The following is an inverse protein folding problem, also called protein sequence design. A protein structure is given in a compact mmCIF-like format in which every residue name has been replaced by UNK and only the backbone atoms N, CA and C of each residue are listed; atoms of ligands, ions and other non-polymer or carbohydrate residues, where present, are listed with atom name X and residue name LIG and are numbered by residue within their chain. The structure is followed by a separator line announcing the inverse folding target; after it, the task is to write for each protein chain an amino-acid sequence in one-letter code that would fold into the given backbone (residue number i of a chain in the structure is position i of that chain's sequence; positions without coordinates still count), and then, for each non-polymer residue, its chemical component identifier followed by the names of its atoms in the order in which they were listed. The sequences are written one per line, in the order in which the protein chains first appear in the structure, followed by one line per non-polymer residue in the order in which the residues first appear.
data_IF_115966581464
#
_entry.id   IF_115966581464
#
_cell.length_a   1.000
_cell.length_b   1.000
_cell.length_c   1.000
_cell.angle_alpha   90.00
_cell.angle_beta   90.00
_cell.angle_gamma   90.00
#
_symmetry.space_group_name_H-M   'P 1'
#
loop_
_entity.id
_entity.type
_entity.pdbx_description
1 polymer ?
#
# COMPACT_ATOMS: atom_id res chain seq x y z
N UNK A 1 -5.78 35.42 -12.23
CA UNK A 1 -5.64 35.02 -13.51
C UNK A 1 -4.95 33.83 -13.13
N UNK A 2 -5.98 32.36 -13.05
CA UNK A 2 -5.45 30.97 -13.09
C UNK A 2 -5.69 30.43 -14.69
N UNK A 3 -3.96 29.88 -14.68
CA UNK A 3 -3.68 29.74 -16.07
C UNK A 3 -4.36 28.06 -16.13
N UNK A 4 -5.49 28.32 -16.63
CA UNK A 4 -5.98 26.83 -17.03
C UNK A 4 -4.57 25.83 -17.31
N UNK A 5 -4.39 24.83 -16.58
CA UNK A 5 -3.02 24.21 -17.19
C UNK A 5 -4.09 23.00 -18.39
N UNK A 6 -3.23 23.37 -19.59
CA UNK A 6 -3.44 22.56 -20.92
C UNK A 6 -3.69 20.99 -19.91
N UNK A 7 -4.60 20.36 -19.81
CA UNK A 7 -4.31 19.33 -20.18
C UNK A 7 -4.43 18.67 -21.42
N UNK A 8 -3.38 17.26 -21.77
CA UNK A 8 -2.93 16.68 -22.42
C UNK A 8 -4.31 15.83 -22.89
N UNK A 9 -5.26 16.92 -23.43
CA UNK A 9 -6.79 16.38 -24.02
C UNK A 9 -6.28 15.77 -25.43
N UNK A 10 -6.88 13.78 -25.96
CA UNK A 10 -6.89 13.51 -26.70
C UNK A 10 -8.42 13.00 -27.34
N UNK A 11 -8.31 12.83 -28.45
CA UNK A 11 -9.68 12.45 -29.04
C UNK A 11 -9.55 11.11 -28.93
N UNK A 12 -10.70 10.43 -28.55
CA UNK A 12 -10.30 8.91 -28.00
C UNK A 12 -11.72 8.43 -29.70
N UNK A 13 -12.60 9.46 -29.71
CA UNK A 13 -13.49 9.02 -30.85
C UNK A 13 -14.31 10.35 -31.05
N UNK A 14 -15.96 10.36 -32.59
CA UNK A 14 -15.89 11.44 -32.59
C UNK A 14 -16.68 12.27 -31.18
N UNK A 15 -16.41 13.95 -30.53
CA UNK A 15 -16.73 14.43 -29.31
C UNK A 15 -16.56 13.33 -28.29
N UNK A 16 -15.54 12.52 -28.24
CA UNK A 16 -15.15 12.11 -27.05
C UNK A 16 -13.86 12.27 -26.69
N UNK A 17 -13.97 13.13 -25.81
CA UNK A 17 -11.95 13.05 -25.36
C UNK A 17 -11.46 12.15 -24.49
N UNK A 18 -10.50 12.09 -23.54
CA UNK A 18 -10.06 11.57 -22.48
C UNK A 18 -8.69 12.22 -22.30
N UNK A 19 -7.87 12.60 -20.94
CA UNK A 19 -6.37 12.70 -20.81
C UNK A 19 -5.24 11.77 -20.82
N UNK A 20 -4.62 11.67 -21.80
CA UNK A 20 -2.83 11.26 -21.37
C UNK A 20 -2.84 11.15 -19.87
N UNK A 21 -2.15 9.25 -19.96
CA UNK A 21 -2.04 9.45 -18.57
C UNK A 21 -0.40 8.25 -18.61
N UNK A 22 0.32 8.12 -17.79
CA UNK A 22 1.50 7.70 -17.91
C UNK A 22 1.75 6.51 -16.65
N UNK A 23 2.16 5.61 -16.92
CA UNK A 23 2.76 4.43 -16.22
C UNK A 23 3.84 4.79 -15.27
N UNK A 24 4.16 4.06 -14.35
CA UNK A 24 5.83 4.16 -14.11
C UNK A 24 6.80 3.51 -15.17
N UNK A 25 6.46 2.87 -15.88
CA UNK A 25 7.84 2.59 -16.62
C UNK A 25 7.83 3.64 -18.35
N UNK A 26 6.48 4.27 -18.20
CA UNK A 26 6.10 5.67 -19.55
C UNK A 26 7.31 6.96 -19.05
N UNK A 27 7.62 7.06 -17.68
CA UNK A 27 8.53 7.74 -17.04
C UNK A 27 10.06 7.50 -16.64
N UNK A 28 10.94 8.12 -17.22
CA UNK A 28 12.19 8.45 -16.69
C UNK A 28 12.76 9.43 -15.68
N UNK A 29 13.68 9.04 -14.92
CA UNK A 29 14.18 10.48 -13.58
C UNK A 29 15.77 11.02 -14.95
N UNK A 30 15.74 12.03 -14.73
CA UNK A 30 16.70 13.29 -15.22
C UNK A 30 17.63 13.37 -14.72
N UNK A 31 19.01 12.43 -15.08
CA UNK A 31 20.29 12.72 -14.42
C UNK A 31 21.00 14.02 -13.70
N UNK A 32 21.71 14.50 -12.93
CA UNK A 32 21.94 15.86 -12.56
C UNK A 32 23.31 15.58 -12.92
N UNK A 33 23.84 17.16 -12.80
CA UNK A 33 25.23 17.36 -13.01
C UNK A 33 26.01 16.91 -11.70
N UNK A 34 25.50 17.10 -10.75
CA UNK A 34 25.99 16.41 -9.54
C UNK A 34 25.52 15.68 -8.62
N UNK A 35 26.58 14.92 -8.21
CA UNK A 35 26.53 13.30 -7.69
C UNK A 35 26.53 13.06 -5.86
N UNK A 36 26.16 12.33 -5.42
CA UNK A 36 26.21 12.27 -3.65
C UNK A 36 26.72 11.21 -3.80
N UNK A 37 27.82 10.55 -2.52
CA UNK A 37 27.41 8.85 -1.84
C UNK A 37 26.19 8.53 -1.53
N UNK A 38 26.44 7.45 -1.73
CA UNK A 38 24.29 6.89 -1.18
C UNK A 38 24.84 6.70 0.25
N UNK A 39 25.80 6.95 0.74
CA UNK A 39 25.23 6.82 2.26
C UNK A 39 25.18 7.83 2.85
N UNK A 40 25.20 9.55 2.54
CA UNK A 40 24.65 10.51 2.64
C UNK A 40 23.16 10.80 2.03
N UNK A 41 22.71 9.66 1.41
CA UNK A 41 21.17 9.66 1.20
C UNK A 41 19.82 9.34 2.27
N UNK A 42 19.39 10.13 2.60
CA UNK A 42 18.65 9.76 3.58
C UNK A 42 17.08 9.04 3.24
N UNK A 43 16.44 8.35 3.14
CA UNK A 43 15.22 7.27 3.02
C UNK A 43 14.30 7.33 4.14
N UNK A 44 14.36 7.95 5.28
CA UNK A 44 13.34 8.45 6.23
C UNK A 44 12.61 9.33 5.87
N UNK A 45 11.27 9.00 6.26
CA UNK A 45 10.04 9.65 6.07
C UNK A 45 9.17 10.14 7.48
N UNK A 46 8.41 10.74 7.37
CA UNK A 46 6.93 10.86 8.58
C UNK A 46 5.82 11.07 8.38
N UNK A 47 4.95 9.81 9.04
CA UNK A 47 4.05 9.92 9.10
C UNK A 47 2.98 10.55 10.03
N UNK A 48 2.31 11.78 10.42
CA UNK A 48 2.13 12.49 11.49
C UNK A 48 3.01 12.43 11.96
N UNK A 49 3.13 11.73 13.83
CA UNK A 49 4.24 11.79 14.56
C UNK A 49 5.32 10.73 14.83
N UNK A 50 4.96 9.99 13.39
CA UNK A 50 5.68 7.97 13.20
C UNK A 50 7.06 8.82 12.60
N UNK A 51 7.99 8.37 12.85
CA UNK A 51 8.89 8.36 12.07
C UNK A 51 9.51 7.23 11.58
N UNK A 52 9.81 6.78 10.13
CA UNK A 52 10.39 5.52 9.01
C UNK A 52 11.77 6.04 8.87
N UNK A 53 12.85 4.91 8.50
CA UNK A 53 13.42 5.03 8.21
C UNK A 53 13.64 4.48 6.71
N UNK A 54 12.88 3.40 6.30
CA UNK A 54 12.27 3.52 5.25
C UNK A 54 11.35 3.90 4.27
N UNK A 55 11.09 3.92 3.04
CA UNK A 55 9.46 4.58 3.28
C UNK A 55 8.76 3.50 2.26
N UNK A 56 8.84 2.23 3.14
CA UNK A 56 8.09 1.34 3.08
C UNK A 56 6.98 0.94 3.93
N UNK A 57 5.60 0.87 3.48
CA UNK A 57 4.41 -0.01 3.73
C UNK A 57 4.44 -1.55 3.66
N UNK A 58 3.61 -2.39 4.38
CA UNK A 58 3.52 -3.67 3.39
C UNK A 58 1.67 -3.15 3.16
N UNK A 59 1.02 -4.21 2.19
CA UNK A 59 -0.40 -4.28 1.59
C UNK A 59 -0.63 -4.84 2.84
N UNK A 60 -1.67 -4.93 3.52
CA UNK A 60 -2.73 -5.24 4.29
C UNK A 60 -3.01 -6.64 4.28
N UNK A 61 -2.46 -7.83 3.99
CA UNK A 61 -2.89 -9.30 3.25
C UNK A 61 -2.07 -10.19 3.97
N UNK A 62 -2.76 -10.98 5.00
CA UNK A 62 -2.40 -12.03 5.55
C UNK A 62 -1.44 -13.16 4.60
N UNK A 63 -1.27 -12.96 3.60
CA UNK A 63 0.27 -13.37 2.63
C UNK A 63 1.02 -13.09 2.94
N UNK A 64 1.29 -11.39 3.40
CA UNK A 64 2.57 -10.75 3.71
C UNK A 64 2.81 -10.21 5.13
N UNK A 65 1.64 -10.54 5.83
CA UNK A 65 1.77 -9.58 6.99
C UNK A 65 1.28 -10.65 8.22
N UNK A 66 2.06 -11.09 9.10
CA UNK A 66 1.64 -11.91 10.38
C UNK A 66 2.03 -10.79 11.58
N UNK A 67 1.86 -11.39 12.70
CA UNK A 67 2.83 -10.39 13.58
C UNK A 67 4.34 -10.13 13.96
N UNK A 68 5.23 -11.53 13.56
CA UNK A 68 6.36 -11.38 13.48
C UNK A 68 6.64 -10.85 11.95
N UNK A 69 5.73 -10.77 10.87
CA UNK A 69 6.54 -10.29 9.62
C UNK A 69 6.26 -8.80 10.11
N UNK A 70 5.51 -8.23 10.46
CA UNK A 70 5.11 -7.21 10.92
C UNK A 70 6.23 -6.17 11.82
N UNK A 71 6.75 -6.88 12.51
CA UNK A 71 7.61 -6.82 13.67
C UNK A 71 8.96 -6.65 12.65
N UNK A 72 9.32 -7.56 11.98
CA UNK A 72 10.45 -7.89 10.97
C UNK A 72 10.42 -6.69 10.22
N UNK A 73 9.35 -5.81 9.38
CA UNK A 73 9.55 -4.93 8.65
C UNK A 73 9.65 -3.62 9.21
N UNK A 74 8.95 -3.88 10.83
CA UNK A 74 9.19 -2.31 11.81
C UNK A 74 10.59 -2.19 12.21
N UNK A 75 11.39 -3.08 12.16
CA UNK A 75 12.69 -3.31 12.94
C UNK A 75 13.46 -3.17 12.16
N UNK A 76 13.20 -2.71 10.43
CA UNK A 76 14.00 -2.49 9.38
C UNK A 76 13.52 -1.42 9.25
N UNK A 77 13.00 -0.40 9.52
CA UNK A 77 12.25 1.04 9.77
C UNK A 77 11.28 0.72 8.63
N UNK A 78 10.48 0.08 8.41
CA UNK A 78 9.35 0.30 7.74
C UNK A 78 8.17 -0.02 8.17
N UNK A 79 6.84 -0.11 7.87
CA UNK A 79 5.61 0.03 8.50
C UNK A 79 5.12 -1.65 8.22
N UNK A 80 4.63 -2.56 9.22
CA UNK A 80 3.95 -3.48 8.68
C UNK A 80 2.46 -2.79 9.28
N UNK A 81 1.55 -3.64 8.33
CA UNK A 81 0.24 -3.73 8.65
C UNK A 81 -1.06 -4.49 8.72
N UNK A 82 -1.24 -4.82 9.93
CA UNK A 82 -2.22 -6.04 10.19
C UNK A 82 -3.33 -6.30 9.26
N UNK A 83 -4.28 -6.76 8.94
CA UNK A 83 -5.36 -6.81 8.46
C UNK A 83 -6.26 -7.80 9.51
N UNK A 84 -6.78 -6.09 9.94
CA UNK A 84 -8.10 -6.90 11.24
C UNK A 84 -8.85 -7.52 10.73
N UNK A 85 -9.42 -7.83 9.54
CA UNK A 85 -10.41 -8.89 9.65
C UNK A 85 -9.71 -9.70 8.55
N UNK A 86 -8.58 -10.40 9.26
CA UNK A 86 -7.73 -11.35 8.46
C UNK A 86 -7.62 -12.88 9.65
N UNK A 87 -7.22 -13.36 9.19
CA UNK A 87 -6.71 -14.82 9.41
C UNK A 87 -6.46 -15.18 11.28
N UNK A 88 -5.22 -13.69 11.52
CA UNK A 88 -4.90 -13.63 13.02
C UNK A 88 -6.08 -12.78 13.79
N UNK A 89 -7.32 -12.54 13.31
CA UNK A 89 -8.12 -12.49 13.92
C UNK A 89 -9.18 -13.16 14.12
N UNK A 90 -9.02 -14.61 13.37
CA UNK A 90 -10.29 -15.60 13.34
C UNK A 90 -9.80 -16.80 14.00
N UNK A 91 -8.66 -17.13 13.31
CA UNK A 91 -8.12 -18.76 13.89
C UNK A 91 -7.25 -18.54 14.94
N UNK A 92 -6.96 -19.75 16.39
CA UNK A 92 -5.44 -19.66 17.02
C UNK A 92 -4.82 -20.14 16.65
N UNK A 93 -5.36 -21.42 15.46
CA UNK A 93 -4.25 -21.83 14.37
C UNK A 93 -3.49 -21.40 13.88
N UNK A 94 -3.27 -19.76 13.01
CA UNK A 94 -3.11 -19.56 11.90
C UNK A 94 -2.09 -20.34 11.44
N UNK A 95 -1.03 -20.37 11.88
CA UNK A 95 0.38 -21.28 10.93
C UNK A 95 -0.10 -22.96 10.49
N UNK A 96 -1.23 -23.11 11.32
CA UNK A 96 -1.25 -24.22 10.33
C UNK A 96 -2.15 -24.45 9.40
N UNK A 97 -3.33 -23.25 9.66
CA UNK A 97 -4.31 -22.85 8.26
C UNK A 97 -3.55 -22.51 7.26
N UNK A 98 -2.49 -22.15 7.52
CA UNK A 98 -1.57 -21.31 5.73
C UNK A 98 -0.41 -22.48 5.50
N UNK A 99 -0.30 -23.29 6.27
CA UNK A 99 0.39 -24.64 5.87
C UNK A 99 -0.77 -25.62 4.72
N UNK A 100 -1.79 -25.79 5.20
CA UNK A 100 -2.82 -26.24 4.78
C UNK A 100 -2.90 -25.43 3.44
N UNK A 101 -3.33 -24.35 3.36
CA UNK A 101 -3.60 -23.32 2.74
C UNK A 101 -2.57 -23.62 1.20
N UNK A 102 -1.14 -23.39 1.67
CA UNK A 102 -0.27 -23.72 1.05
C UNK A 102 -0.11 -24.96 -0.05
N UNK A 103 -0.22 -25.77 1.09
CA UNK A 103 -0.37 -26.99 0.61
C UNK A 103 -1.20 -27.70 -0.35
N UNK A 104 -2.52 -27.21 -0.14
CA UNK A 104 -3.24 -26.99 -1.55
C UNK A 104 -3.27 -26.13 -2.54
N UNK A 105 -2.64 -25.24 -2.63
CA UNK A 105 -1.64 -24.34 -3.76
C UNK A 105 -0.79 -25.04 -4.31
N UNK A 106 -0.10 -26.07 -3.91
CA UNK A 106 1.40 -26.65 -4.49
C UNK A 106 0.65 -27.71 -5.12
N UNK A 107 -0.08 -28.07 -4.73
CA UNK A 107 -1.27 -29.75 -5.07
C UNK A 107 -1.54 -29.95 -5.55
N UNK A 108 -2.39 -29.02 -6.15
CA UNK A 108 -3.48 -28.66 -7.03
C UNK A 108 -3.51 -28.20 -8.33
N UNK A 109 -4.07 -27.99 -9.10
CA UNK A 109 -3.95 -28.14 -10.87
C UNK A 109 -5.21 -27.00 -10.87
N UNK A 110 -6.23 -27.21 -9.10
CA UNK A 110 -7.56 -26.52 -9.70
C UNK A 110 -7.26 -25.23 -8.54
N UNK A 111 -6.95 -24.01 -9.04
CA UNK A 111 -6.84 -22.51 -8.63
C UNK A 111 -7.99 -22.34 -7.90
N UNK A 112 -8.81 -23.16 -7.80
CA UNK A 112 -10.86 -22.60 -7.47
C UNK A 112 -10.67 -24.02 -5.91
N UNK A 113 -9.66 -24.41 -5.59
CA UNK A 113 -9.94 -25.37 -4.40
C UNK A 113 -8.63 -24.63 -3.41
N UNK A 114 -7.91 -23.47 -3.71
CA UNK A 114 -7.09 -23.14 -2.60
C UNK A 114 -7.83 -21.67 -2.32
N UNK A 115 -8.70 -21.09 -3.54
CA UNK A 115 -9.62 -19.43 -2.77
C UNK A 115 -10.80 -20.40 -2.35
N UNK A 116 -11.35 -21.82 -2.68
CA UNK A 116 -12.49 -22.01 -1.63
C UNK A 116 -12.36 -22.24 -0.06
N UNK A 117 -10.91 -23.10 -0.21
CA UNK A 117 -10.13 -22.82 0.97
C UNK A 117 -9.85 -21.60 1.80
N UNK A 118 -9.24 -20.28 1.59
CA UNK A 118 -8.91 -19.44 1.69
C UNK A 118 -10.33 -18.83 2.06
N UNK A 119 -11.56 -18.99 0.86
CA UNK A 119 -12.72 -18.25 1.46
C UNK A 119 -13.48 -18.82 2.77
N UNK A 120 -13.37 -20.16 2.97
CA UNK A 120 -13.49 -21.00 3.90
C UNK A 120 -13.20 -20.84 5.49
N UNK A 121 -12.01 -20.25 5.39
CA UNK A 121 -11.07 -20.11 6.68
C UNK A 121 -11.57 -18.23 7.03
N UNK A 122 -12.14 -17.47 6.20
CA UNK A 122 -12.20 -15.95 5.87
C UNK A 122 -13.93 -15.88 6.34
N UNK A 123 -14.77 -17.03 6.86
CA UNK A 123 -15.83 -16.88 7.20
C UNK A 123 -16.09 -17.36 8.17
N UNK A 124 -15.46 -17.52 8.92
CA UNK A 124 -15.09 -18.01 10.51
C UNK A 124 -15.28 -16.22 11.25
N UNK A 125 -15.78 -16.20 12.11
CA UNK A 125 -16.57 -14.68 13.35
C UNK A 125 -14.86 -14.48 13.46
N UNK A 126 -14.73 -13.09 13.17
CA UNK A 126 -13.93 -12.31 13.95
C UNK A 126 -13.71 -12.41 15.21
N UNK A 127 -12.69 -12.50 15.90
CA UNK A 127 -13.14 -12.90 17.82
C UNK A 127 -11.72 -11.62 18.54
N UNK A 128 -12.46 -10.81 18.80
CA UNK A 128 -11.42 -9.41 19.40
C UNK A 128 -10.20 -9.96 20.40
N UNK A 129 -10.18 -11.34 20.87
CA UNK A 129 -8.92 -11.47 21.69
C UNK A 129 -8.32 -11.62 20.95
N UNK A 130 -7.79 -12.44 20.16
CA UNK A 130 -7.14 -13.16 18.85
C UNK A 130 -6.89 -12.03 18.09
N UNK A 131 -7.25 -11.17 17.85
CA UNK A 131 -6.92 -9.41 17.20
C UNK A 131 -6.11 -8.19 18.56
N UNK A 132 -6.88 -8.40 19.67
CA UNK A 132 -6.02 -7.50 20.74
C UNK A 132 -4.65 -8.64 20.66
N UNK A 133 -4.71 -9.79 20.93
CA UNK A 133 -3.37 -10.27 21.32
C UNK A 133 -1.73 -10.57 19.79
N UNK A 134 -2.63 -10.29 18.42
CA UNK A 134 -1.69 -9.88 17.38
C UNK A 134 -1.29 -8.49 17.50
N UNK A 135 -2.19 -7.91 18.05
CA UNK A 135 -1.67 -6.46 18.26
C UNK A 135 -0.22 -6.07 19.35
N UNK A 136 -1.08 -6.79 20.58
CA UNK A 136 0.08 -6.59 21.87
C UNK A 136 1.05 -7.68 21.47
N UNK A 137 1.28 -8.32 20.80
CA UNK A 137 2.23 -9.06 20.06
C UNK A 137 3.60 -7.92 19.44
N UNK A 138 2.77 -7.17 18.48
CA UNK A 138 3.29 -6.15 17.78
C UNK A 138 3.88 -4.88 18.65
N UNK A 139 2.74 -4.48 19.30
CA UNK A 139 3.53 -3.34 20.40
C UNK A 139 4.72 -3.67 21.68
N UNK A 140 4.21 -4.98 22.01
CA UNK A 140 5.30 -4.99 22.73
C UNK A 140 7.17 -5.34 21.90
N UNK A 141 6.63 -5.37 20.83
CA UNK A 141 8.39 -5.30 20.09
C UNK A 141 8.77 -4.05 19.78
N UNK A 142 8.02 -3.13 20.28
CA UNK A 142 8.50 -2.22 20.15
C UNK A 142 8.51 -1.28 18.89
N UNK A 143 7.96 -1.41 18.02
CA UNK A 143 7.26 -1.23 16.70
C UNK A 143 5.82 -0.39 16.33
N UNK A 144 5.95 0.52 15.59
CA UNK A 144 4.66 0.93 15.33
C UNK A 144 3.86 0.47 14.85
N UNK A 145 2.14 -0.27 15.41
CA UNK A 145 1.43 -0.75 15.41
C UNK A 145 0.47 0.43 14.16
N UNK A 146 0.46 -0.92 13.29
CA UNK A 146 -0.85 -0.10 12.17
C UNK A 146 -1.67 -1.37 12.05
N UNK A 147 -2.93 -0.97 11.58
CA UNK A 147 -3.89 -2.56 11.75
C UNK A 147 -5.09 -1.64 10.75
N UNK A 148 -5.06 -2.71 9.44
CA UNK A 148 -6.46 -1.86 8.38
C UNK A 148 -7.45 -2.95 8.74
N UNK A 149 -8.75 -1.89 8.45
CA UNK A 149 -10.18 -2.05 8.68
C UNK A 149 -10.87 -1.81 6.98
N UNK A 150 -12.11 -2.69 6.67
CA UNK A 150 -12.73 -2.29 5.62
C UNK A 150 -13.57 -0.71 6.16
N UNK A 151 -14.27 -0.51 5.03
CA UNK A 151 -14.93 1.34 5.12
C UNK A 151 -16.30 0.05 5.83
N UNK A 152 -16.33 -0.74 5.73
CA UNK A 152 -17.83 -1.39 6.00
C UNK A 152 -17.66 -1.93 7.55
N UNK A 153 -16.34 -2.15 7.75
CA UNK A 153 -16.39 -2.69 9.09
C UNK A 153 -15.64 -1.60 10.03
N UNK A 154 -15.44 -0.62 9.70
CA UNK A 154 -14.28 0.67 10.32
C UNK A 154 -15.43 0.89 11.62
N UNK A 155 -16.28 1.65 11.34
CA UNK A 155 -17.30 1.77 12.71
C UNK A 155 -17.28 0.65 13.78
N UNK A 156 -17.03 -0.61 13.28
CA UNK A 156 -17.23 -1.77 14.53
C UNK A 156 -16.24 -2.07 14.76
N UNK A 157 -15.44 -2.46 14.28
CA UNK A 157 -13.99 -2.67 14.47
C UNK A 157 -12.99 -1.78 15.47
N UNK A 158 -13.00 -0.34 15.01
CA UNK A 158 -12.01 0.84 15.49
C UNK A 158 -11.86 0.88 17.22
N UNK A 159 -13.25 0.48 17.99
CA UNK A 159 -13.21 0.75 19.05
C UNK A 159 -12.27 -0.02 19.65
N UNK A 160 -12.72 -1.16 19.53
CA UNK A 160 -11.92 -2.53 19.87
C UNK A 160 -10.16 -2.79 19.99
N UNK A 161 -9.83 -1.86 18.26
CA UNK A 161 -8.64 -1.76 18.05
C UNK A 161 -7.66 -0.64 18.90
N UNK A 162 -8.35 0.44 19.09
CA UNK A 162 -7.84 1.73 20.07
C UNK A 162 -7.74 1.01 21.11
N UNK A 163 -8.73 0.32 22.12
CA UNK A 163 -8.86 -0.35 22.89
C UNK A 163 -7.21 -0.95 23.31
N UNK A 164 -6.96 -2.07 22.29
CA UNK A 164 -5.81 -2.75 22.05
C UNK A 164 -4.50 -1.83 21.81
N UNK A 165 -4.65 -0.77 21.71
CA UNK A 165 -3.53 0.31 21.40
C UNK A 165 -2.69 0.47 20.19
N UNK A 166 -3.51 0.50 19.06
CA UNK A 166 -2.90 0.78 17.57
C UNK A 166 -2.27 1.83 17.96
N UNK A 167 -1.54 2.30 16.92
CA UNK A 167 -0.46 3.74 16.54
C UNK A 167 -1.44 4.18 15.36
N UNK A 168 -1.57 3.43 14.23
CA UNK A 168 -2.39 4.14 12.83
C UNK A 168 -2.95 2.98 12.82
N UNK A 169 -4.33 3.67 11.95
CA UNK A 169 -5.78 2.77 11.96
C UNK A 169 -5.12 3.51 9.92
N UNK A 170 -5.80 2.10 8.75
CA UNK A 170 -5.58 2.19 7.83
C UNK A 170 -7.13 1.76 7.52
N UNK A 171 -8.19 2.91 6.70
CA UNK A 171 -8.95 2.70 6.01
C UNK A 171 -9.13 2.37 4.76
N UNK A 172 -8.77 1.00 4.41
CA UNK A 172 -8.40 0.56 2.89
C UNK A 172 -9.38 -0.31 2.57
N UNK A 173 -10.09 -0.04 1.06
CA UNK A 173 -10.59 -0.81 0.37
C UNK A 173 -10.05 -0.72 -0.98
N UNK A 174 -10.16 -1.90 -2.30
CA UNK A 174 -10.30 -1.13 -3.70
C UNK A 174 -10.40 0.07 -4.04
N UNK A 175 -11.77 0.71 -4.03
CA UNK A 175 -12.04 2.08 -4.51
C UNK A 175 -12.76 2.82 -2.85
N UNK A 176 -12.10 3.61 -2.33
CA UNK A 176 -12.41 4.99 -1.24
C UNK A 176 -13.03 5.74 -1.39
N UNK A 177 -14.27 6.50 -1.20
CA UNK A 177 -14.92 7.67 -1.52
C UNK A 177 -14.44 8.34 -0.10
N UNK A 178 -14.72 9.76 -0.22
CA UNK A 178 -14.68 10.23 1.64
C UNK A 178 -16.16 9.68 2.50
N UNK A 179 -17.40 9.59 1.48
CA UNK A 179 -18.53 8.64 2.05
C UNK A 179 -19.01 7.11 1.55
N UNK A 180 -18.92 6.32 2.23
CA UNK A 180 -19.37 5.21 2.10
C UNK A 180 -20.83 4.64 2.38
N UNK A 181 -21.40 4.38 1.45
CA UNK A 181 -22.64 4.23 1.28
C UNK A 181 -23.06 2.53 1.62
N UNK A 182 -23.49 2.09 2.90
CA UNK A 182 -23.91 0.58 3.16
C UNK A 182 -25.30 -0.07 2.63
N UNK A 183 -25.47 -1.07 2.20
CA UNK A 183 -26.38 -2.02 2.01
C UNK A 183 -28.19 -1.39 2.84
N UNK A 184 -29.35 -1.38 2.80
CA UNK A 184 -30.40 -1.85 3.71
C UNK A 184 -30.79 -0.61 4.45
N UNK A 185 -30.37 1.09 4.38
CA UNK A 185 -30.98 1.87 5.75
C UNK A 185 -29.68 1.85 6.68
N UNK A 186 -28.39 1.36 6.54
CA UNK A 186 -27.30 1.69 7.34
C UNK A 186 -26.82 3.57 7.21
N UNK A 187 -26.53 3.68 8.29
CA UNK A 187 -26.12 5.06 8.08
C UNK A 187 -24.25 5.04 7.29
N UNK A 188 -24.28 5.68 6.20
CA UNK A 188 -23.11 5.56 5.56
C UNK A 188 -22.09 6.11 6.39
N UNK A 189 -20.79 5.72 6.10
CA UNK A 189 -19.68 5.74 7.20
C UNK A 189 -18.96 7.20 5.96
N UNK A 190 -19.44 8.13 6.70
CA UNK A 190 -19.12 9.69 6.88
C UNK A 190 -17.48 9.35 7.23
N UNK A 191 -16.68 9.25 6.21
CA UNK A 191 -14.61 9.45 7.32
C UNK A 191 -14.75 10.77 8.03
N UNK A 192 -15.08 12.29 7.28
CA UNK A 192 -14.43 12.97 7.97
C UNK A 192 -14.97 13.05 9.34
N UNK A 193 -16.36 12.49 10.00
CA UNK A 193 -16.93 12.72 10.71
C UNK A 193 -16.28 11.34 11.86
N UNK A 194 -16.13 10.32 11.36
CA UNK A 194 -15.41 9.02 11.65
C UNK A 194 -14.14 9.41 12.09
N UNK A 195 -13.31 10.00 11.07
CA UNK A 195 -11.75 10.35 11.55
C UNK A 195 -11.48 11.45 12.72
N UNK A 196 -12.88 12.39 12.83
CA UNK A 196 -12.90 13.70 13.86
C UNK A 196 -12.70 13.01 15.11
N UNK A 197 -13.53 11.60 14.95
CA UNK A 197 -13.25 11.16 16.60
C UNK A 197 -12.74 10.34 17.15
N UNK A 198 -11.36 10.24 16.50
CA UNK A 198 -10.29 9.38 16.33
C UNK A 198 -8.86 10.42 17.05
N UNK A 199 -8.29 9.18 18.06
CA UNK A 199 -7.48 10.11 18.99
C UNK A 199 -6.14 9.44 18.03
N UNK A 200 -5.80 8.67 17.20
CA UNK A 200 -5.10 7.68 16.35
C UNK A 200 -5.55 8.68 14.91
N UNK A 201 -3.74 8.63 14.09
CA UNK A 201 -3.94 8.93 12.72
C UNK A 201 -4.40 8.24 11.81
N UNK A 202 -5.11 8.62 10.47
CA UNK A 202 -5.56 7.67 9.93
C UNK A 202 -5.56 8.01 8.19
N UNK A 203 -4.95 6.63 8.05
CA UNK A 203 -4.59 6.43 6.44
C UNK A 203 -5.47 6.34 5.58
N UNK A 204 -6.24 6.44 4.76
CA UNK A 204 -7.19 5.73 3.55
C UNK A 204 -7.04 6.45 2.83
N UNK A 205 -7.72 5.37 1.59
CA UNK A 205 -7.61 4.32 0.48
C UNK A 205 -8.23 3.33 -0.17
N UNK A 206 -8.11 3.31 -1.48
CA UNK A 206 -7.01 3.45 -2.27
C UNK A 206 -8.18 4.47 -3.57
N UNK A 207 -7.25 5.69 -3.95
CA UNK A 207 -8.11 6.57 -4.77
C UNK A 207 -6.93 6.44 -6.20
N UNK A 208 -7.16 7.14 -7.39
CA UNK A 208 -6.57 6.88 -8.37
C UNK A 208 -6.11 8.80 -9.10
N UNK A 209 -6.84 9.76 -8.39
CA UNK A 209 -6.95 11.37 -9.08
C UNK A 209 -7.15 12.16 -8.40
N UNK A 210 -6.63 13.35 -8.91
CA UNK A 210 -6.61 14.60 -8.56
C UNK A 210 -8.07 15.14 -7.44
N UNK A 211 -9.06 14.67 -7.67
CA UNK A 211 -10.30 15.52 -7.13
C UNK A 211 -10.98 14.30 -5.91
N UNK A 212 -10.72 12.99 -6.19
CA UNK A 212 -11.10 11.99 -5.23
C UNK A 212 -9.59 12.17 -3.94
N UNK A 213 -8.80 12.26 -4.45
CA UNK A 213 -7.64 12.36 -3.22
C UNK A 213 -7.43 13.70 -2.26
N UNK A 214 -7.95 14.78 -3.12
CA UNK A 214 -8.40 15.99 -2.48
C UNK A 214 -9.72 15.64 -1.26
N UNK A 215 -10.46 15.18 -1.88
CA UNK A 215 -11.61 14.58 -0.96
C UNK A 215 -11.07 14.07 0.38
N UNK A 216 -10.63 13.05 0.04
CA UNK A 216 -9.87 12.15 1.36
C UNK A 216 -9.06 13.00 2.16
N UNK A 217 -8.41 13.80 1.57
CA UNK A 217 -7.42 14.96 2.34
C UNK A 217 -8.39 15.61 3.55
N UNK A 218 -9.30 16.65 2.76
CA UNK A 218 -10.08 17.32 3.37
C UNK A 218 -11.07 16.70 4.54
N UNK A 219 -10.96 14.90 4.36
CA UNK A 219 -11.59 14.30 5.86
C UNK A 219 -11.18 14.24 6.87
N UNK A 220 -9.77 15.08 6.74
CA UNK A 220 -8.64 15.11 7.71
C UNK A 220 -7.77 13.50 7.88
N UNK A 221 -7.42 12.87 7.02
CA UNK A 221 -6.67 11.84 6.90
C UNK A 221 -5.37 12.44 7.22
N UNK A 222 -4.50 11.40 7.72
CA UNK A 222 -3.18 11.56 7.78
C UNK A 222 -2.18 11.29 6.56
N UNK A 223 -3.02 10.34 5.79
CA UNK A 223 -2.25 9.80 4.86
C UNK A 223 -3.26 9.31 3.83
N UNK A 224 -3.03 9.60 2.21
CA UNK A 224 -3.99 8.89 0.98
C UNK A 224 -3.37 8.09 0.49
N UNK A 225 -3.95 6.80 0.24
CA UNK A 225 -3.47 5.38 -0.47
C UNK A 225 -3.93 6.03 -1.85
N UNK A 226 -2.64 5.95 -2.77
CA UNK A 226 -2.39 5.69 -3.91
C UNK A 226 -2.96 5.02 -5.03
N UNK A 227 -3.53 4.30 -6.08
CA UNK A 227 -3.36 3.32 -6.69
C UNK A 227 -4.79 2.31 -6.06
N UNK A 228 -4.74 0.98 -6.16
CA UNK A 228 -5.50 -0.46 -6.17
C UNK A 228 -4.87 -1.34 -5.87
N UNK A 229 -3.65 -1.30 -5.78
CA UNK A 229 -2.71 -2.60 -5.51
C UNK A 229 -2.16 -3.09 -6.77
N UNK A 230 -1.13 -3.81 -6.81
CA UNK A 230 -1.08 -4.64 -8.32
C UNK A 230 -1.68 -5.15 -8.67
N UNK A 231 -1.87 -5.07 -9.76
CA UNK A 231 -2.71 -5.75 -11.07
C UNK A 231 -2.37 -7.62 -11.38
N UNK A 232 -1.16 -7.75 -10.59
CA UNK A 232 -1.01 -9.24 -10.52
C UNK A 232 -1.99 -9.86 -9.29
N UNK A 233 -2.60 -11.05 -10.03
CA UNK A 233 -3.57 -12.05 -8.98
C UNK A 233 -4.15 -11.59 -8.51
N UNK A 234 -5.18 -10.43 -8.98
CA UNK A 234 -6.45 -9.94 -8.68
C UNK A 234 -6.67 -9.25 -9.50
N UNK A 235 -8.11 -8.79 -9.95
CA UNK A 235 -9.30 -8.12 -9.01
C UNK A 235 -10.36 -7.58 -9.94
N UNK A 236 -10.37 -6.76 -9.14
CA UNK A 236 -12.12 -6.33 -9.65
C UNK A 236 -11.47 -4.86 -10.06
N UNK A 237 -10.33 -4.31 -10.26
CA UNK A 237 -10.72 -2.47 -10.57
C UNK A 237 -10.33 -2.56 -12.20
N UNK A 238 -9.06 -2.65 -12.49
CA UNK A 238 -8.53 -2.64 -13.92
C UNK A 238 -9.19 -3.63 -14.67
N UNK A 239 -9.26 -5.04 -14.15
CA UNK A 239 -9.42 -6.08 -15.81
C UNK A 239 -11.38 -6.41 -15.06
N UNK A 240 -11.74 -6.16 -13.66
CA UNK A 240 -13.09 -6.89 -13.82
C UNK A 240 -14.38 -5.59 -14.43
N UNK A 241 -13.27 -4.05 -13.09
CA UNK A 241 -14.65 -3.06 -13.60
C UNK A 241 -14.03 -2.18 -14.84
N UNK A 242 -12.68 -1.98 -14.74
CA UNK A 242 -12.33 -1.01 -15.99
C UNK A 242 -11.92 0.19 -15.67
N UNK A 243 -11.38 0.45 -14.07
CA UNK A 243 -11.38 1.53 -13.33
C UNK A 243 -9.75 1.16 -12.91
N UNK A 244 -9.71 2.87 -13.07
CA UNK A 244 -8.17 2.62 -13.08
C UNK A 244 -7.28 4.08 -13.43
N UNK A 245 -6.00 4.34 -13.11
CA UNK A 245 -5.35 5.77 -13.55
C UNK A 245 -3.96 5.13 -13.73
N UNK A 246 -3.33 5.18 -14.64
CA UNK A 246 -1.58 4.71 -14.73
C UNK A 246 -0.82 5.67 -13.61
N UNK A 247 -0.35 4.82 -12.98
CA UNK A 247 0.48 4.77 -11.51
C UNK A 247 1.31 6.19 -11.39
N UNK A 248 2.32 7.06 -12.42
CA UNK A 248 3.09 7.52 -12.17
C UNK A 248 1.97 8.88 -12.61
N UNK A 249 0.68 9.29 -13.42
CA UNK A 249 -0.30 10.32 -13.70
C UNK A 249 -1.00 9.97 -11.91
N UNK A 250 -1.39 8.70 -11.66
CA UNK A 250 -2.28 9.32 -10.11
C UNK A 250 -1.59 9.81 -9.37
N UNK A 251 -0.49 9.38 -8.84
CA UNK A 251 0.71 9.69 -7.78
C UNK A 251 0.62 11.12 -7.96
N UNK A 252 1.17 11.77 -9.42
CA UNK A 252 1.03 13.08 -9.51
C UNK A 252 0.18 13.86 -9.56
N UNK A 253 -0.95 13.46 -9.74
CA UNK A 253 -2.40 14.01 -9.52
C UNK A 253 -2.63 14.13 -7.74
N UNK A 254 -2.44 12.97 -7.07
CA UNK A 254 -2.70 13.23 -5.77
C UNK A 254 -1.91 13.78 -5.26
N UNK A 255 -0.36 13.82 -5.71
CA UNK A 255 0.73 15.06 -4.98
C UNK A 255 0.54 16.63 -5.45
N UNK A 256 -0.20 16.93 -6.61
CA UNK A 256 -1.05 17.95 -7.37
C UNK A 256 -2.54 18.60 -5.69
N UNK A 257 -3.39 17.54 -5.29
CA UNK A 257 -4.52 17.63 -4.75
C UNK A 257 -3.65 18.13 -2.79
N UNK A 258 -2.62 17.17 -2.66
CA UNK A 258 -2.32 17.89 -1.58
C UNK A 258 -1.47 19.36 -1.70
N UNK A 259 -1.01 19.60 -2.47
CA UNK A 259 -0.29 21.21 -2.37
C UNK A 259 -1.91 22.21 -2.75
N UNK A 260 -2.88 21.90 -3.05
CA UNK A 260 -3.85 22.67 -3.43
C UNK A 260 -4.80 22.64 -1.87
N UNK A 261 -4.36 21.55 -0.99
CA UNK A 261 -5.13 21.01 0.39
C UNK A 261 -4.13 21.71 1.57
N UNK A 262 -2.97 21.71 0.93
CA UNK A 262 -1.40 22.84 1.86
C UNK A 262 -1.87 24.32 1.81
N UNK A 263 -2.45 24.76 0.71
CA UNK A 263 -2.62 25.91 0.31
C UNK A 263 -4.17 26.18 1.07
N UNK A 264 -5.47 25.28 0.98
CA UNK A 264 -6.43 25.35 1.80
C UNK A 264 -6.61 25.82 3.06
N UNK A 265 -5.73 25.10 3.83
CA UNK A 265 -4.99 24.83 5.41
C UNK A 265 -4.17 25.93 6.03
N UNK A 266 -3.64 26.74 5.53
CA UNK A 266 -2.41 26.93 5.34
C UNK A 266 -0.78 25.88 6.23
N UNK A 267 -1.01 24.80 5.53
CA UNK A 267 0.28 24.24 5.90
C UNK A 267 -0.19 22.44 6.19
N UNK A 268 -1.57 22.11 6.45
CA UNK A 268 -1.20 20.89 6.77
C UNK A 268 -1.26 20.08 6.01
N UNK A 269 0.05 19.27 6.34
CA UNK A 269 0.32 17.83 5.13
C UNK A 269 -0.34 17.17 5.36
N UNK A 270 -0.74 15.91 3.87
CA UNK A 270 -0.96 15.07 3.83
C UNK A 270 -0.45 14.45 3.57
N UNK A 271 0.23 13.32 3.57
CA UNK A 271 1.00 11.86 3.10
C UNK A 271 0.47 11.44 1.81
N UNK A 272 1.12 11.06 1.00
CA UNK A 272 1.07 9.95 -0.12
C UNK A 272 1.68 8.83 -0.28
N UNK A 273 0.89 8.27 -0.80
CA UNK A 273 1.24 6.78 -0.25
C UNK A 273 0.82 5.82 -1.67
N UNK A 274 2.13 5.46 -2.21
CA UNK A 274 1.48 4.81 -4.02
C UNK A 274 1.62 3.14 -3.17
N UNK A 275 0.33 2.82 -4.25
CA UNK A 275 -0.16 1.14 -4.35
C UNK A 275 -0.43 0.95 -5.54
N UNK A 276 0.53 0.47 -5.72
CA UNK A 276 0.48 -0.74 -7.21
C UNK A 276 1.88 -0.50 -8.19
N UNK A 277 2.34 -1.70 -9.08
CA UNK A 277 3.26 -1.55 -9.73
C UNK A 277 4.49 -1.19 -9.56
N UNK A 278 4.68 -1.57 -8.23
CA UNK A 278 6.39 -1.29 -8.08
C UNK A 278 6.91 -2.53 -7.79
N UNK A 279 7.84 -3.18 -8.56
CA UNK A 279 8.22 -4.41 -8.78
C UNK A 279 9.42 -4.07 -7.95
N UNK A 280 10.28 -3.20 -8.63
CA UNK A 280 11.52 -2.93 -8.64
C UNK A 280 12.11 -1.42 -8.28
N UNK A 281 13.41 -1.21 -7.68
CA UNK A 281 14.05 -0.23 -6.89
C UNK A 281 13.86 1.32 -7.78
N UNK A 282 14.26 0.49 -9.31
CA UNK A 282 13.57 1.72 -10.34
C UNK A 282 12.01 2.40 -10.28
N UNK A 283 11.31 1.36 -10.39
CA UNK A 283 9.90 1.93 -9.94
C UNK A 283 9.51 2.63 -8.98
N UNK A 284 9.93 2.12 -7.51
CA UNK A 284 10.30 2.81 -6.52
C UNK A 284 10.55 4.07 -6.21
N UNK A 285 11.77 4.11 -7.24
CA UNK A 285 12.45 5.91 -7.14
C UNK A 285 11.81 6.30 -8.19
N UNK A 286 11.06 6.25 -9.10
CA UNK A 286 9.92 6.77 -9.73
C UNK A 286 8.67 7.53 -9.10
N UNK A 287 8.50 6.27 -8.15
CA UNK A 287 6.71 6.76 -7.43
C UNK A 287 7.26 7.60 -6.43
N UNK A 288 8.48 8.15 -5.85
CA UNK A 288 8.85 9.45 -4.79
C UNK A 288 8.96 10.41 -5.78
N UNK A 289 10.02 10.38 -7.16
CA UNK A 289 9.98 11.20 -7.76
C UNK A 289 8.53 12.14 -8.60
N UNK A 290 7.30 10.95 -8.96
CA UNK A 290 6.08 11.48 -9.35
C UNK A 290 5.64 12.13 -7.88
N UNK A 291 6.09 12.54 -6.44
CA UNK A 291 5.32 13.08 -5.43
C UNK A 291 4.94 12.24 -4.28
N UNK A 292 5.44 10.38 -4.52
CA UNK A 292 4.96 9.78 -3.39
C UNK A 292 5.87 9.94 -2.55
N UNK A 293 5.16 9.94 -0.65
CA UNK A 293 5.92 10.41 0.03
C UNK A 293 6.70 8.49 0.67
N UNK A 294 5.92 7.82 0.14
CA UNK A 294 6.34 6.65 0.60
C UNK A 294 5.49 5.31 -0.47
N UNK A 295 5.60 3.77 -0.40
CA UNK A 295 4.62 3.03 -1.37
C UNK A 295 4.83 1.71 -0.08
N UNK A 296 3.25 1.59 -0.48
CA UNK A 296 2.85 0.41 -0.07
C UNK A 296 3.18 -0.88 -1.40
N UNK A 297 3.70 -1.59 -0.82
CA UNK A 297 4.57 -3.01 -1.14
C UNK A 297 3.24 -4.61 -1.31
N UNK A 298 3.24 -4.91 -2.20
CA UNK A 298 2.30 -6.16 -2.46
C UNK A 298 3.27 -7.19 -2.53
N UNK A 299 3.20 -7.61 -3.95
CA UNK A 299 3.82 -8.99 -4.43
C UNK A 299 5.87 -9.17 -4.06
N UNK A 300 6.26 -7.69 -4.22
CA UNK A 300 7.75 -7.89 -3.99
C UNK A 300 8.04 -8.57 -2.61
N UNK A 301 7.14 -7.67 -1.75
CA UNK A 301 7.76 -8.57 -0.03
C UNK A 301 7.07 -10.16 0.24
N UNK A 302 6.32 -10.67 -1.06
CA UNK A 302 5.77 -12.06 -0.54
C UNK A 302 6.71 -13.29 -1.04
N UNK A 303 8.24 -12.32 -1.65
CA UNK A 303 9.25 -13.53 -2.05
C UNK A 303 10.33 -13.61 -1.07
N UNK A 304 10.14 -12.41 0.33
CA UNK A 304 10.34 -12.79 1.57
C UNK A 304 10.68 -13.99 2.37
N UNK A 305 11.35 -14.55 3.39
CA UNK A 305 11.40 -15.67 3.85
C UNK A 305 10.53 -15.50 5.29
N UNK A 306 9.74 -14.26 5.77
CA UNK A 306 9.17 -14.11 6.58
C UNK A 306 7.79 -13.59 6.09
N UNK A 307 7.57 -13.86 5.06
CA UNK A 307 6.52 -13.59 4.27
C UNK A 307 5.39 -14.72 4.92
N UNK A 308 4.14 -14.98 5.46
CA UNK A 308 3.61 -15.77 6.11
C UNK A 308 2.95 -16.39 4.82
N UNK A 309 2.56 -16.03 3.38
CA UNK A 309 2.44 -16.76 2.29
C UNK A 309 3.41 -17.98 1.92
N UNK A 310 4.84 -18.06 2.19
CA UNK A 310 5.69 -18.85 2.27
C UNK A 310 6.08 -18.75 0.14
N UNK A 311 6.15 -17.76 -0.20
CA UNK A 311 5.98 -17.14 -1.78
C UNK A 311 4.75 -17.40 -2.61
N UNK A 312 3.68 -17.60 -1.80
CA UNK A 312 2.48 -17.27 -2.44
C UNK A 312 2.08 -15.72 -1.58
N UNK A 313 0.79 -14.95 -3.19
CA UNK A 313 0.49 -13.87 -2.96
C UNK A 313 -1.13 -14.22 -3.05
N UNK A 314 -2.28 -13.75 -2.03
CA UNK A 314 -3.38 -13.07 -2.51
C UNK A 314 -3.58 -11.78 -2.01
N UNK A 315 -4.20 -11.00 -2.80
CA UNK A 315 -4.54 -9.77 -2.05
C UNK A 315 -6.08 -9.92 -0.98
N UNK A 316 -6.20 -9.19 -0.12
CA UNK A 316 -7.48 -8.99 0.85
C UNK A 316 -8.45 -9.59 0.32
N UNK A 317 -8.81 -8.69 -1.20
CA UNK A 317 -10.08 -9.26 -1.65
C UNK A 317 -10.38 -10.43 -2.32
N UNK A 318 -9.35 -11.52 -2.45
CA UNK A 318 -9.56 -12.51 -2.78
C UNK A 318 -9.97 -13.45 -1.61
N UNK A 319 -9.79 -13.39 -0.71
CA UNK A 319 -10.94 -13.51 0.55
C UNK A 319 -11.88 -13.68 0.66
N UNK A 320 -12.55 -13.14 0.26
CA UNK A 320 -14.23 -12.69 0.48
C UNK A 320 -14.95 -13.94 0.40
N UNK A 321 -15.93 -13.97 1.29
CA UNK A 321 -16.61 -14.99 1.53
C UNK A 321 -17.52 -15.84 0.71
N UNK A 322 -18.32 -15.11 0.13
CA UNK A 322 -19.18 -15.19 -1.22
C UNK A 322 -18.35 -15.25 -2.64
N UNK A 323 -17.77 -14.38 -2.73
CA UNK A 323 -17.06 -13.89 -4.30
C UNK A 323 -15.61 -13.87 -4.08
N UNK A 324 -15.16 -15.00 -5.07
CA UNK A 324 -13.71 -14.76 -5.14
C UNK A 324 -13.46 -13.70 -6.03
N UNK A 325 -12.65 -13.08 -5.88
CA UNK A 325 -12.23 -11.74 -6.20
C UNK A 325 -10.67 -11.90 -6.64
N UNK A 326 -10.17 -12.21 -6.64
CA UNK A 326 -8.47 -13.23 -7.07
C UNK A 326 -7.98 -14.18 -7.24
N UNK A 327 -7.22 -14.69 -7.25
CA UNK A 327 -6.17 -16.22 -6.63
C UNK A 327 -5.08 -16.11 -5.75
N UNK A 328 -4.59 -17.28 -5.50
CA UNK A 328 -3.47 -17.32 -5.27
C UNK A 328 -2.39 -17.08 -5.90
N UNK A 329 -1.21 -16.52 -6.25
CA UNK A 329 -0.50 -16.52 -6.98
C UNK A 329 0.79 -17.05 -6.52
N UNK A 330 1.66 -18.17 -7.06
CA UNK A 330 2.95 -18.04 -6.78
C UNK A 330 3.88 -17.09 -7.22
N UNK A 331 4.33 -16.26 -6.34
CA UNK A 331 5.60 -15.40 -6.52
C UNK A 331 6.91 -15.71 -5.98
N UNK A 332 7.24 -16.83 -5.33
CA UNK A 332 8.96 -17.12 -5.33
C UNK A 332 8.02 -19.05 -4.83
N UNK A 333 9.59 -19.85 -5.06
CA UNK A 333 9.64 -21.09 -4.78
C UNK A 333 9.31 -20.72 -3.17
N UNK A 334 8.78 -21.71 -2.94
CA UNK A 334 9.01 -21.79 -1.10
C UNK A 334 9.98 -22.66 -0.69
N UNK A 335 11.23 -23.12 -1.28
CA UNK A 335 11.63 -23.94 -0.69
C UNK A 335 13.38 -22.84 -0.51
N UNK A 336 13.58 -21.68 -0.96
CA UNK A 336 14.80 -20.77 -0.80
C UNK A 336 14.09 -18.97 -1.45
N UNK A 337 14.06 -18.64 -0.11
CA UNK A 337 13.50 -17.04 -0.55
C UNK A 337 14.42 -15.99 0.47
N UNK A 338 13.96 -15.34 -0.56
CA UNK A 338 15.50 -14.25 0.28
C UNK A 338 14.83 -13.71 1.95
N UNK A 339 15.64 -13.03 2.65
CA UNK A 339 15.52 -12.35 3.90
C UNK A 339 14.28 -11.13 3.51
N UNK A 340 13.94 -10.36 4.62
CA UNK A 340 13.10 -8.95 4.12
C UNK A 340 14.39 -8.15 4.08
N UNK A 341 15.11 -8.25 4.90
CA UNK A 341 16.11 -7.19 4.97
C UNK A 341 16.70 -7.38 3.81
N UNK A 342 17.24 -8.29 2.55
CA UNK A 342 17.63 -8.69 1.56
C UNK A 342 16.90 -8.28 0.72
N UNK A 343 15.48 -8.25 0.25
CA UNK A 343 14.66 -7.72 -0.27
C UNK A 343 14.60 -6.15 -0.63
N UNK A 344 14.85 -5.83 0.58
CA UNK A 344 14.17 -4.33 1.03
C UNK A 344 15.60 -3.29 1.03
N UNK A 345 16.70 -3.52 2.08
CA UNK A 345 17.69 -2.95 2.19
C UNK A 345 19.37 -3.88 1.47
N UNK A 346 19.06 -5.02 0.98
CA UNK A 346 20.30 -6.26 0.92
C UNK A 346 21.50 -6.22 1.86
N UNK A 347 22.59 -6.58 1.25
CA UNK A 347 22.83 -6.58 0.08
C UNK A 347 22.72 -7.57 -0.96
N UNK A 348 22.41 -7.24 -2.25
CA UNK A 348 21.52 -8.22 -3.65
C UNK A 348 22.90 -8.26 -4.93
N UNK A 349 22.62 -9.39 -5.11
CA UNK A 349 23.28 -9.54 -6.96
C UNK A 349 22.63 -9.42 -7.60
N UNK A 350 21.00 -9.08 -7.44
CA UNK A 350 20.06 -9.04 -8.32
C UNK A 350 20.42 -7.74 -9.35
N UNK A 351 20.53 -7.96 -10.65
CA UNK A 351 20.91 -7.06 -11.57
C UNK A 351 19.47 -6.20 -11.48
N UNK A 352 18.23 -6.49 -11.85
CA UNK A 352 17.28 -6.24 -12.20
C UNK A 352 16.13 -5.15 -11.65
N UNK A 353 17.22 -4.97 -9.90
CA UNK A 353 16.52 -3.93 -9.08
C UNK A 353 15.41 -4.53 -8.23
N UNK A 354 14.92 -5.87 -8.51
CA UNK A 354 13.57 -6.98 -7.68
C UNK A 354 14.01 -7.00 -6.04
N UNK A 355 15.41 -6.98 -6.02
CA UNK A 355 16.10 -7.01 -4.18
C UNK A 355 16.94 -5.68 -3.89
N UNK A 356 16.73 -5.56 -2.81
CA UNK A 356 17.52 -3.89 -2.22
C UNK A 356 16.74 -3.02 -2.84
N UNK A 357 15.28 -3.07 -2.66
CA UNK A 357 14.63 -2.13 -2.95
C UNK A 357 15.51 -0.31 -2.96
N UNK A 358 15.48 -0.23 -1.47
CA UNK A 358 15.78 1.25 -0.97
C UNK A 358 17.19 1.44 -0.95
N UNK A 359 18.29 0.39 -0.86
CA UNK A 359 19.08 0.85 -1.41
C UNK A 359 19.58 1.38 -2.70
N UNK A 360 18.70 0.86 -3.73
CA UNK A 360 18.52 1.01 -5.52
C UNK A 360 18.07 2.93 -5.02
N UNK A 361 16.68 3.08 -4.43
CA UNK A 361 16.31 4.29 -4.00
C UNK A 361 17.23 4.90 -3.62
N UNK A 362 18.03 4.52 -2.67
CA UNK A 362 19.19 5.12 -1.93
C UNK A 362 19.88 6.14 -3.07
N UNK A 363 20.19 4.88 -3.89
CA UNK A 363 21.70 5.34 -5.10
C UNK A 363 21.09 6.20 -6.20
N UNK A 364 19.37 6.04 -6.46
CA UNK A 364 18.72 6.95 -7.61
C UNK A 364 19.07 8.80 -6.92
N UNK A 365 18.56 8.66 -5.15
CA UNK A 365 19.15 9.91 -4.98
C UNK A 365 20.06 10.66 -5.08
N UNK A 366 20.95 9.82 -4.78
CA UNK A 366 22.63 10.61 -4.47
C UNK A 366 22.75 10.46 -5.76
N UNK A 367 22.81 9.73 -7.12
CA UNK A 367 23.03 9.89 -8.20
C UNK A 367 22.44 10.90 -9.14
N UNK A 368 21.42 11.77 -8.92
CA UNK A 368 20.69 12.64 -8.88
C UNK A 368 21.26 14.05 -8.03
N UNK A 369 21.90 13.64 -7.02
CA UNK A 369 22.31 14.70 -6.32
C UNK A 369 21.61 15.07 -5.41
N UNK A 370 20.31 14.38 -4.77
CA UNK A 370 19.34 14.95 -3.92
C UNK A 370 20.01 14.15 -2.29
N UNK A 371 19.76 14.65 -1.39
CA UNK A 371 20.14 13.96 0.02
C UNK A 371 18.99 13.58 0.83
N UNK A 372 17.63 13.43 0.05
CA UNK A 372 16.30 13.39 1.15
C UNK A 372 14.94 13.06 -0.43
N UNK A 373 14.39 12.34 0.57
CA UNK A 373 13.29 12.00 -0.18
C UNK A 373 12.29 13.21 -0.95
N UNK A 374 11.98 14.32 0.08
CA UNK A 374 11.27 15.38 -0.08
C UNK A 374 12.22 16.53 -1.27
N UNK A 375 13.28 16.68 -1.31
CA UNK A 375 14.10 17.38 -2.41
C UNK A 375 14.37 16.28 -3.40
N UNK A 376 14.56 15.03 -3.42
CA UNK A 376 14.35 14.06 -4.66
C UNK A 376 12.53 14.51 -5.08
N UNK A 377 11.57 14.63 -4.63
CA UNK A 377 10.64 14.66 -5.54
C UNK A 377 10.51 16.14 -6.45
N UNK A 378 11.50 17.09 -5.99
CA UNK A 378 11.61 18.44 -7.15
C UNK A 378 12.63 17.45 -8.48
N UNK A 379 13.27 16.39 -8.67
CA UNK A 379 13.77 15.94 -9.57
C UNK A 379 13.15 15.73 -10.85
N UNK A 380 14.07 16.37 -12.24
CA UNK A 380 13.35 16.47 -13.48
C UNK A 380 13.13 14.71 -14.02
N UNK A 381 11.49 15.28 -14.46
CA UNK A 381 11.14 13.72 -15.61
C UNK A 381 11.02 14.20 -16.76
N UNK A 382 11.36 13.07 -17.70
CA UNK A 382 10.88 13.13 -18.94
C UNK A 382 9.96 11.49 -18.93
N UNK A 383 9.34 11.70 -20.41
CA UNK A 383 8.60 11.03 -21.19
C UNK A 383 8.69 10.19 -22.02
N UNK A 384 8.50 8.92 -22.18
CA UNK A 384 9.16 8.11 -23.28
C UNK A 384 8.22 8.19 -24.38
N UNK A 385 8.71 8.72 -25.53
CA UNK A 385 7.61 8.57 -26.44
C UNK A 385 6.96 7.24 -26.98
#
# INVERSE_FOLDING_TARGET
MEGTRVRDLVEIGMGRTARRTYELDDVDIVPSRRTRSSKQASTAWQLDAYRFEIPILAHPTDALMSPASAIALGKLGGLGILNGEGLWARHADVDAKLEELIHVAESDDDVDASITLLQKLHSAPLQPDLLAAAIAQVREAGVTTAVRVSPQNARALTPALIKAGIDLLVVHGTIISAEHVGPGGDEPLNLKTFIAELDVPVVAGGVSDHRTALHLMRTGAAGVIVGYGSFEGATTTGEVLGIGVPMATAIADAAAARRDYLDETGGRYVHVIADGDIATSGQLAKAIACGADAAMLGVPLAVAAESPGAGWYWPSAAAHPSMPRGALLPVASSVQRPSLETVLVGPSNDPFGSLNLVGGLRRALAKTGYSDLKEFQKVGLTVRA
#
